data_IF_889376705986
#
_entry.id   IF_889376705986
#
_cell.length_a   1.000
_cell.length_b   1.000
_cell.length_c   1.000
_cell.angle_alpha   90.00
_cell.angle_beta   90.00
_cell.angle_gamma   90.00
#
_symmetry.space_group_name_H-M   'P 1'
#
loop_
_entity.id
_entity.type
_entity.pdbx_description
1 polymer ?
#
# COMPACT_ATOMS: atom_id res chain seq x y z
N UNK A 1 25.54 -9.76 0.62
CA UNK A 1 24.74 -9.79 1.42
C UNK A 1 24.56 -11.21 2.01
N UNK A 2 24.81 -11.47 3.41
CA UNK A 2 24.70 -12.86 3.59
C UNK A 2 22.90 -13.54 3.50
N UNK A 3 23.01 -14.50 2.78
CA UNK A 3 21.39 -15.06 2.45
C UNK A 3 20.67 -15.17 3.96
N UNK A 4 19.66 -14.75 3.85
CA UNK A 4 18.54 -14.86 4.87
C UNK A 4 18.35 -16.67 5.13
N UNK A 5 18.68 -17.30 6.10
CA UNK A 5 18.04 -18.66 5.98
C UNK A 5 16.67 -19.07 6.75
N UNK A 6 16.32 -20.22 6.38
CA UNK A 6 14.47 -20.50 6.90
C UNK A 6 14.52 -20.26 8.16
N UNK A 7 15.03 -20.69 8.92
CA UNK A 7 15.08 -20.45 10.88
C UNK A 7 15.38 -19.05 10.89
N UNK A 8 15.95 -18.28 10.27
CA UNK A 8 15.89 -16.40 10.86
C UNK A 8 14.47 -15.93 10.15
N UNK A 9 13.94 -16.95 9.32
CA UNK A 9 12.34 -15.75 9.14
C UNK A 9 11.25 -16.89 10.05
N UNK A 10 11.58 -17.82 10.47
CA UNK A 10 10.76 -18.74 11.37
C UNK A 10 10.95 -18.07 12.87
N UNK A 11 12.16 -17.42 13.08
CA UNK A 11 11.67 -16.61 14.54
C UNK A 11 11.32 -15.08 14.67
N UNK A 12 11.14 -14.87 13.12
CA UNK A 12 10.28 -13.67 13.21
C UNK A 12 8.56 -14.41 12.46
N UNK A 13 8.40 -14.61 11.68
CA UNK A 13 7.57 -14.84 11.19
C UNK A 13 6.94 -16.88 11.44
N UNK A 14 5.71 -16.85 11.52
CA UNK A 14 5.14 -18.14 11.86
C UNK A 14 4.07 -18.21 10.90
N UNK A 15 3.47 -19.44 10.36
CA UNK A 15 2.19 -19.79 9.45
C UNK A 15 1.12 -20.83 9.79
N UNK A 16 1.57 -20.56 11.60
CA UNK A 16 1.22 -22.21 12.62
C UNK A 16 0.72 -21.97 13.28
N UNK A 17 -0.51 -22.48 13.42
CA UNK A 17 -1.48 -22.59 14.67
C UNK A 17 -0.11 -22.65 16.09
N UNK A 18 -0.55 -22.15 17.22
CA UNK A 18 0.45 -22.02 18.19
C UNK A 18 0.09 -23.41 19.36
N UNK A 19 0.75 -23.92 19.72
CA UNK A 19 0.80 -24.89 20.82
C UNK A 19 -0.09 -24.40 22.11
N UNK A 20 -1.27 -24.65 22.11
CA UNK A 20 -2.12 -23.84 23.39
C UNK A 20 -1.10 -24.60 24.63
N UNK A 21 -0.51 -25.36 24.93
CA UNK A 21 0.15 -26.03 26.16
C UNK A 21 1.45 -24.94 26.56
N UNK A 22 1.43 -24.61 25.25
CA UNK A 22 2.84 -23.27 25.44
C UNK A 22 2.79 -21.92 25.65
N UNK A 23 2.03 -21.78 24.84
CA UNK A 23 1.49 -20.33 24.79
C UNK A 23 -0.01 -20.36 23.98
N UNK A 24 -0.97 -20.28 25.25
CA UNK A 24 -2.59 -19.89 25.15
C UNK A 24 -2.73 -18.86 24.50
N UNK A 25 -2.11 -17.48 25.24
CA UNK A 25 -2.60 -16.33 24.32
C UNK A 25 -2.24 -16.18 23.25
N UNK A 26 -1.40 -16.46 22.83
CA UNK A 26 -0.69 -16.13 21.39
C UNK A 26 -1.71 -17.19 20.62
N UNK A 27 -1.88 -19.01 20.92
CA UNK A 27 -3.16 -19.37 20.72
C UNK A 27 -4.24 -18.83 19.70
N UNK A 28 -4.48 -18.26 20.97
CA UNK A 28 -6.39 -17.76 21.00
C UNK A 28 -6.40 -16.43 20.26
N UNK A 29 -5.27 -15.78 20.37
CA UNK A 29 -4.81 -14.46 19.02
C UNK A 29 -5.13 -15.15 17.92
N UNK A 30 -4.14 -15.75 17.18
CA UNK A 30 -4.26 -16.91 16.35
C UNK A 30 -5.67 -17.60 15.73
N UNK A 31 -6.14 -17.92 16.20
CA UNK A 31 -7.24 -19.13 16.25
C UNK A 31 -8.27 -17.95 15.53
N UNK A 32 -8.52 -16.60 16.64
CA UNK A 32 -9.63 -15.60 16.72
C UNK A 32 -9.41 -14.74 15.24
N UNK A 33 -8.18 -14.74 14.60
CA UNK A 33 -7.24 -13.28 14.11
C UNK A 33 -6.86 -14.07 12.95
N UNK A 34 -6.32 -14.91 13.14
CA UNK A 34 -5.49 -15.13 12.02
C UNK A 34 -5.93 -16.19 11.38
N UNK A 35 -6.52 -16.64 11.18
CA UNK A 35 -7.16 -18.12 10.44
C UNK A 35 -7.99 -17.23 9.29
N UNK A 36 -7.74 -17.93 7.68
CA UNK A 36 -8.14 -17.32 6.71
C UNK A 36 -9.60 -17.96 6.64
N UNK A 37 -10.88 -17.22 6.54
CA UNK A 37 -11.77 -17.61 6.63
C UNK A 37 -12.08 -18.77 5.50
N UNK A 38 -13.21 -19.73 6.18
CA UNK A 38 -13.77 -21.09 5.14
C UNK A 38 -13.54 -20.39 3.48
N UNK A 39 -13.05 -20.89 2.50
CA UNK A 39 -13.30 -20.78 1.22
C UNK A 39 -12.89 -21.27 0.03
N UNK A 40 -13.36 -21.79 -0.71
CA UNK A 40 -13.37 -22.69 -1.76
C UNK A 40 -14.26 -23.55 -1.32
N UNK A 41 -14.20 -24.69 -1.58
CA UNK A 41 -15.02 -26.21 -1.21
C UNK A 41 -15.54 -26.23 0.03
N UNK A 42 -15.06 -25.71 1.19
CA UNK A 42 -16.15 -25.55 2.39
C UNK A 42 -16.78 -24.04 2.07
N UNK A 43 -16.34 -22.93 1.09
CA UNK A 43 -17.26 -22.05 1.07
C UNK A 43 -17.63 -21.27 -0.02
N UNK A 44 -18.15 -21.64 -1.10
CA UNK A 44 -17.89 -21.13 -2.50
C UNK A 44 -18.50 -19.13 -2.60
N UNK A 45 -18.77 -18.96 -1.41
CA UNK A 45 -19.60 -17.73 -1.48
C UNK A 45 -18.69 -16.64 -0.99
N UNK A 46 -18.17 -17.03 -0.26
CA UNK A 46 -16.70 -16.00 0.70
C UNK A 46 -16.50 -14.70 -0.33
N UNK A 47 -16.16 -13.29 -0.14
CA UNK A 47 -15.70 -12.93 -0.99
C UNK A 47 -14.17 -13.06 -1.59
N UNK A 48 -13.34 -13.27 -1.04
CA UNK A 48 -12.22 -13.86 -1.78
C UNK A 48 -12.04 -14.45 -2.62
N UNK A 49 -13.42 -15.54 -3.31
CA UNK A 49 -13.23 -16.34 -4.29
C UNK A 49 -13.58 -15.70 -6.00
N UNK A 50 -13.17 -16.31 -6.69
CA UNK A 50 -12.88 -15.68 -8.00
C UNK A 50 -12.71 -16.99 -8.69
N UNK A 51 -13.94 -17.06 -10.18
CA UNK A 51 -13.73 -18.19 -11.21
C UNK A 51 -13.53 -19.59 -10.23
N UNK A 52 -14.48 -19.82 -9.11
CA UNK A 52 -14.07 -21.17 -8.09
C UNK A 52 -12.88 -21.08 -7.16
N UNK A 53 -12.06 -20.71 -7.69
CA UNK A 53 -10.66 -20.60 -6.75
C UNK A 53 -10.68 -19.15 -5.69
N UNK A 54 -9.65 -19.44 -4.25
CA UNK A 54 -9.98 -18.77 -3.45
C UNK A 54 -8.54 -17.84 -4.27
N UNK A 55 -8.78 -15.84 -4.34
CA UNK A 55 -7.87 -15.12 -4.73
C UNK A 55 -6.81 -15.36 -3.94
N UNK A 56 -6.70 -15.25 -2.82
CA UNK A 56 -5.68 -15.46 -2.00
C UNK A 56 -4.99 -16.86 -1.40
N UNK A 57 -5.24 -18.23 -2.18
CA UNK A 57 -4.65 -19.22 -2.40
C UNK A 57 -4.74 -20.14 -1.77
N UNK A 58 -6.13 -19.98 -0.35
CA UNK A 58 -6.34 -20.91 0.71
C UNK A 58 -7.37 -22.01 0.09
N UNK A 59 -6.59 -23.18 0.92
CA UNK A 59 -5.98 -23.46 1.48
C UNK A 59 -4.42 -23.71 1.07
N UNK A 60 -3.44 -23.35 2.17
CA UNK A 60 -2.08 -23.38 1.72
C UNK A 60 -1.78 -25.14 1.16
N UNK A 61 -1.04 -25.33 1.15
CA UNK A 61 -0.01 -26.61 0.84
C UNK A 61 0.97 -26.57 2.56
N UNK A 62 0.69 -27.66 3.28
CA UNK A 62 1.89 -28.08 4.06
C UNK A 62 3.20 -28.62 4.10
N UNK A 63 3.90 -27.89 4.87
CA UNK A 63 5.18 -27.44 4.52
C UNK A 63 6.22 -28.21 5.54
N UNK A 64 6.78 -29.26 5.93
CA UNK A 64 7.72 -29.13 7.15
C UNK A 64 8.90 -28.51 7.34
N UNK A 65 9.15 -27.72 6.66
CA UNK A 65 9.98 -26.24 6.47
C UNK A 65 9.78 -25.19 5.63
N UNK A 66 10.22 -23.87 5.69
CA UNK A 66 10.69 -22.85 5.25
C UNK A 66 11.11 -23.05 3.72
N UNK A 67 10.39 -22.78 3.44
CA UNK A 67 11.21 -22.60 1.30
C UNK A 67 11.51 -21.29 0.75
N UNK A 68 12.94 -21.11 0.98
CA UNK A 68 13.31 -19.57 0.11
C UNK A 68 12.91 -19.67 -1.25
N UNK A 69 12.52 -19.04 -1.91
CA UNK A 69 12.31 -19.43 -3.41
C UNK A 69 13.03 -18.43 -4.08
N UNK A 70 13.40 -18.27 -5.22
CA UNK A 70 14.17 -16.94 -6.22
C UNK A 70 13.07 -16.38 -6.46
N UNK A 71 11.54 -16.26 -6.07
CA UNK A 71 10.53 -14.94 -6.30
C UNK A 71 10.54 -14.12 -5.27
N UNK A 72 11.35 -14.06 -4.38
CA UNK A 72 10.90 -12.94 -3.12
C UNK A 72 10.49 -13.30 -2.06
N UNK A 73 9.28 -14.72 -2.37
CA UNK A 73 8.44 -14.97 -1.30
C UNK A 73 9.05 -16.34 -0.57
N UNK A 74 9.21 -15.84 0.25
CA UNK A 74 9.32 -17.94 0.91
C UNK A 74 8.21 -18.39 1.07
N UNK A 75 7.71 -19.85 1.15
CA UNK A 75 6.99 -20.37 1.30
C UNK A 75 6.88 -20.84 2.95
N UNK A 76 6.63 -20.37 3.75
CA UNK A 76 6.43 -20.29 5.04
C UNK A 76 5.58 -21.99 5.34
N UNK A 77 6.48 -22.47 6.37
CA UNK A 77 6.30 -23.84 6.69
C UNK A 77 5.04 -23.52 7.59
N UNK A 78 4.17 -24.73 7.00
CA UNK A 78 2.95 -25.24 7.98
C UNK A 78 2.82 -26.45 7.60
N UNK A 79 3.40 -27.04 8.99
CA UNK A 79 3.59 -28.43 9.52
C UNK A 79 2.28 -29.32 9.95
N UNK A 80 1.62 -30.27 9.02
CA UNK A 80 1.04 -31.26 9.38
C UNK A 80 0.80 -31.67 10.26
N UNK A 81 -0.21 -31.98 11.52
CA UNK A 81 -0.77 -32.88 12.68
C UNK A 81 -0.14 -33.85 12.46
N UNK A 82 0.63 -34.72 11.76
CA UNK A 82 1.65 -36.04 11.86
C UNK A 82 3.16 -35.78 12.33
N UNK A 83 3.34 -34.33 11.54
CA UNK A 83 4.41 -33.71 11.84
C UNK A 83 4.52 -32.57 13.12
N UNK A 84 3.67 -32.69 14.39
CA UNK A 84 3.26 -31.75 15.32
C UNK A 84 2.70 -30.61 14.80
N UNK A 85 2.15 -30.18 14.21
CA UNK A 85 1.10 -29.00 13.56
C UNK A 85 0.04 -29.10 14.08
N UNK A 86 -1.00 -28.17 14.70
CA UNK A 86 -2.19 -28.42 15.23
C UNK A 86 -3.00 -27.44 14.55
N UNK A 87 -4.17 -28.28 14.55
CA UNK A 87 -5.68 -27.62 14.33
C UNK A 87 -6.39 -27.39 15.31
N UNK A 88 -7.92 -26.48 14.63
CA UNK A 88 -8.66 -26.24 15.66
C UNK A 88 -9.98 -26.03 14.87
N UNK A 89 -11.02 -26.22 15.62
CA UNK A 89 -12.31 -26.28 15.04
C UNK A 89 -13.12 -25.48 15.34
N UNK A 90 -13.72 -24.45 13.87
CA UNK A 90 -14.24 -23.22 13.95
C UNK A 90 -15.87 -23.67 13.86
N UNK A 91 -16.39 -22.88 14.22
CA UNK A 91 -17.97 -22.91 14.07
C UNK A 91 -17.99 -21.31 13.43
N UNK A 92 -18.92 -22.10 11.79
CA UNK A 92 -18.66 -20.69 11.21
C UNK A 92 -20.73 -21.08 10.68
N UNK A 93 -21.33 -20.35 11.06
CA UNK A 93 -22.91 -20.59 11.18
C UNK A 93 -23.77 -21.21 11.58
N UNK A 94 -24.22 -22.47 11.18
CA UNK A 94 -24.54 -23.50 11.52
C UNK A 94 -23.41 -25.11 11.50
N UNK A 95 -22.44 -24.35 10.33
CA UNK A 95 -21.39 -25.82 10.61
C UNK A 95 -20.33 -25.75 11.54
N UNK A 96 -19.82 -26.69 11.82
CA UNK A 96 -18.33 -26.68 12.55
C UNK A 96 -17.48 -27.28 11.20
N UNK A 97 -16.69 -26.86 11.11
CA UNK A 97 -15.37 -27.08 10.53
C UNK A 97 -13.74 -26.47 11.12
N UNK A 98 -13.43 -28.35 10.97
CA UNK A 98 -11.51 -28.20 11.45
C UNK A 98 -10.65 -27.86 10.31
N UNK A 99 -10.16 -26.85 11.07
CA UNK A 99 -9.00 -26.29 10.18
C UNK A 99 -7.30 -26.37 10.61
N UNK A 100 -6.89 -26.81 9.96
CA UNK A 100 -4.82 -26.99 10.17
C UNK A 100 -4.02 -25.69 9.81
N UNK A 101 -2.88 -25.80 9.71
CA UNK A 101 -1.90 -24.69 9.33
C UNK A 101 -1.97 -24.44 8.14
N UNK A 102 -2.84 -25.01 7.13
CA UNK A 102 -3.23 -24.85 5.79
C UNK A 102 -4.03 -23.21 5.71
N UNK A 103 -4.61 -23.08 6.72
CA UNK A 103 -5.59 -22.12 6.92
C UNK A 103 -4.77 -20.48 7.36
N UNK A 104 -3.64 -21.09 7.91
CA UNK A 104 -3.45 -19.53 8.92
C UNK A 104 -2.63 -17.97 8.09
N UNK A 105 -2.85 -17.43 8.44
CA UNK A 105 -2.19 -16.05 7.32
C UNK A 105 -1.14 -15.99 8.14
N UNK A 106 0.00 -15.56 7.79
CA UNK A 106 1.18 -15.23 8.18
C UNK A 106 1.28 -14.23 9.69
N UNK A 107 2.34 -14.35 9.98
CA UNK A 107 2.01 -13.53 11.18
C UNK A 107 3.27 -13.52 11.98
N UNK A 108 3.48 -12.37 12.69
CA UNK A 108 4.72 -12.08 13.74
C UNK A 108 3.80 -12.29 15.27
N UNK A 109 4.68 -13.32 16.42
CA UNK A 109 4.04 -13.06 17.57
C UNK A 109 4.36 -12.60 18.55
N UNK A 110 5.32 -11.65 18.28
CA UNK A 110 5.22 -10.09 18.82
C UNK A 110 4.26 -9.18 18.42
N UNK A 111 4.17 -8.91 17.32
CA UNK A 111 3.24 -7.63 16.56
C UNK A 111 1.38 -8.38 17.04
N UNK A 112 1.06 -9.51 16.77
CA UNK A 112 0.08 -10.17 17.78
C UNK A 112 -0.46 -10.28 19.08
N UNK A 113 0.52 -10.41 19.73
CA UNK A 113 0.55 -10.30 21.25
C UNK A 113 0.32 -8.77 21.46
N UNK A 114 0.96 -7.66 20.68
CA UNK A 114 1.28 -6.30 20.94
C UNK A 114 -0.38 -5.95 20.62
N UNK A 115 -0.98 -6.55 19.46
CA UNK A 115 -2.09 -5.55 18.93
C UNK A 115 -3.49 -5.81 19.12
N UNK A 116 -3.03 -7.25 19.40
CA UNK A 116 -4.33 -8.19 19.35
C UNK A 116 -5.85 -8.19 18.01
N UNK A 117 -4.59 -8.28 16.99
CA UNK A 117 -5.80 -8.05 15.73
C UNK A 117 -4.87 -9.12 14.73
N UNK A 118 -5.88 -8.86 13.65
CA UNK A 118 -5.31 -9.09 12.12
C UNK A 118 -4.05 -8.85 11.37
N UNK A 119 -3.03 -9.16 11.55
CA UNK A 119 -1.84 -8.70 10.90
C UNK A 119 -1.36 -9.51 10.32
N UNK A 120 -1.01 -9.55 8.62
CA UNK A 120 -0.65 -10.45 7.76
C UNK A 120 1.27 -9.74 7.99
N UNK A 121 1.88 -10.48 7.94
CA UNK A 121 3.34 -9.96 7.99
C UNK A 121 3.62 -11.30 6.70
N UNK A 122 4.98 -10.72 6.19
CA UNK A 122 5.17 -11.13 5.05
C UNK A 122 7.48 -11.04 4.91
N UNK A 123 7.66 -11.92 4.79
CA UNK A 123 8.66 -11.69 4.44
C UNK A 123 8.99 -10.88 3.21
N UNK A 124 9.96 -10.27 2.19
CA UNK A 124 9.80 -9.84 1.26
C UNK A 124 11.59 -8.97 0.57
N UNK A 125 12.04 -10.29 -0.52
CA UNK A 125 13.40 -10.05 -0.16
C UNK A 125 13.90 -9.89 -1.96
N UNK A 126 12.65 -9.19 -2.87
CA UNK A 126 13.26 -9.05 -4.30
C UNK A 126 12.91 -7.61 -4.57
N UNK A 127 13.66 -7.36 -5.38
CA UNK A 127 13.52 -6.06 -6.41
C UNK A 127 11.59 -5.56 -6.29
N UNK A 128 10.67 -6.90 -6.48
CA UNK A 128 9.62 -6.84 -6.40
C UNK A 128 9.01 -5.47 -4.84
N UNK A 129 9.80 -6.04 -3.93
CA UNK A 129 9.41 -5.27 -2.76
C UNK A 129 9.62 -4.11 -2.84
N UNK A 130 10.48 -3.31 -3.64
CA UNK A 130 10.95 -2.17 -4.23
C UNK A 130 9.77 -1.35 -4.63
N UNK A 131 9.24 -2.13 -5.56
CA UNK A 131 7.78 -2.40 -6.47
C UNK A 131 6.62 -2.07 -5.27
N UNK A 132 6.65 -2.67 -4.51
CA UNK A 132 5.29 -2.85 -4.07
C UNK A 132 5.45 -1.67 -2.89
N UNK A 133 6.61 -1.12 -2.31
CA UNK A 133 6.42 -0.28 -1.46
C UNK A 133 6.47 1.24 -2.17
N UNK A 134 7.02 1.12 -3.10
CA UNK A 134 6.08 2.23 -3.96
C UNK A 134 5.32 2.20 -4.65
N UNK A 135 4.66 1.11 -4.93
CA UNK A 135 3.22 1.20 -5.18
C UNK A 135 2.66 1.71 -3.93
N UNK A 136 2.59 1.07 -2.64
CA UNK A 136 1.65 1.86 -1.65
C UNK A 136 1.78 3.15 -1.01
N UNK A 137 2.96 3.64 -1.43
CA UNK A 137 3.81 4.85 -1.16
C UNK A 137 3.08 6.33 -2.34
N UNK A 138 2.56 5.63 -3.57
CA UNK A 138 2.45 6.35 -4.70
C UNK A 138 1.02 5.55 -5.04
N UNK A 139 0.26 5.19 -4.64
CA UNK A 139 -1.40 4.45 -4.85
C UNK A 139 -2.08 5.71 -3.93
N UNK A 140 -2.27 6.33 -4.76
CA UNK A 140 -3.11 7.54 -3.80
C UNK A 140 -4.60 7.00 -3.20
N UNK A 141 -5.14 7.78 -2.27
CA UNK A 141 -6.14 7.32 -1.25
C UNK A 141 -6.97 6.81 -2.34
N UNK A 142 -7.89 6.18 -1.57
CA UNK A 142 -9.08 5.64 -2.28
C UNK A 142 -9.90 7.03 -2.79
N UNK A 143 -10.83 6.43 -3.51
CA UNK A 143 -11.41 7.69 -3.96
C UNK A 143 -13.69 7.28 -3.78
N UNK A 144 -14.28 7.77 -3.25
CA UNK A 144 -15.56 7.44 -3.24
C UNK A 144 -16.50 8.76 -3.91
N UNK A 145 -17.36 8.93 -4.29
CA UNK A 145 -18.61 9.39 -5.45
C UNK A 145 -19.74 9.67 -3.89
N UNK A 146 -20.06 10.57 -3.15
CA UNK A 146 -21.07 10.59 -2.56
C UNK A 146 -22.45 11.88 -2.70
N UNK A 147 -23.50 11.35 -2.54
CA UNK A 147 -24.58 12.36 -2.57
C UNK A 147 -24.74 13.19 -1.64
N UNK A 148 -24.74 14.87 -1.58
CA UNK A 148 -24.83 15.67 -0.99
C UNK A 148 -26.65 15.56 -1.43
N UNK A 149 -27.35 15.34 -0.10
CA UNK A 149 -28.30 15.68 0.06
C UNK A 149 -29.15 17.58 0.29
N UNK A 150 -28.96 18.29 -0.73
CA UNK A 150 -29.19 19.68 -0.45
C UNK A 150 -31.11 19.96 -0.55
N UNK A 151 -31.72 19.86 0.84
CA UNK A 151 -33.13 19.66 0.34
C UNK A 151 -33.77 21.52 -0.19
N UNK A 152 -32.80 22.10 -0.37
CA UNK A 152 -33.33 23.69 -0.79
C UNK A 152 -32.79 23.45 -1.98
N UNK A 153 -32.51 23.52 -3.14
CA UNK A 153 -31.69 23.81 -4.24
C UNK A 153 -31.98 22.78 -5.52
N UNK A 154 -32.69 23.73 -6.70
CA UNK A 154 -32.36 22.72 -8.08
C UNK A 154 -31.39 21.70 -8.43
N UNK A 155 -32.22 20.49 -9.57
CA UNK A 155 -31.73 19.29 -9.49
C UNK A 155 -30.19 19.62 -10.61
N UNK A 156 -29.38 20.03 -9.61
CA UNK A 156 -27.86 20.17 -10.31
C UNK A 156 -26.94 19.10 -10.36
N UNK A 157 -26.89 18.21 -11.06
CA UNK A 157 -26.19 17.18 -10.48
C UNK A 157 -24.84 16.89 -10.00
N UNK A 158 -23.79 17.94 -10.71
CA UNK A 158 -22.37 18.68 -10.36
C UNK A 158 -22.70 18.86 -8.60
N UNK A 159 -23.67 19.41 -8.37
CA UNK A 159 -23.63 19.67 -6.68
C UNK A 159 -23.84 18.69 -5.75
N UNK A 160 -24.90 17.81 -6.71
CA UNK A 160 -25.38 16.30 -5.98
C UNK A 160 -24.22 15.45 -5.52
N UNK A 161 -23.23 15.02 -6.47
CA UNK A 161 -22.60 14.18 -6.24
C UNK A 161 -20.86 14.81 -6.13
N UNK A 162 -20.45 14.25 -5.24
CA UNK A 162 -19.18 14.79 -4.85
C UNK A 162 -18.14 13.63 -4.59
N UNK A 163 -16.86 13.97 -5.35
CA UNK A 163 -15.87 12.95 -5.36
C UNK A 163 -14.61 13.25 -3.86
N UNK A 164 -14.82 12.31 -2.79
CA UNK A 164 -13.95 12.39 -1.82
C UNK A 164 -12.67 11.32 -1.90
N UNK A 165 -12.10 11.78 -0.77
CA UNK A 165 -10.87 11.09 -0.44
C UNK A 165 -10.94 10.58 0.55
N UNK A 166 -10.83 8.67 1.02
CA UNK A 166 -10.81 8.07 2.00
C UNK A 166 -9.55 8.22 2.49
N UNK A 167 -9.67 9.05 3.61
CA UNK A 167 -7.92 9.35 4.66
C UNK A 167 -8.53 8.29 6.03
N UNK A 168 -7.34 7.74 6.56
CA UNK A 168 -6.96 7.01 7.95
C UNK A 168 -7.06 8.04 8.78
N UNK A 169 -7.78 8.05 9.80
CA UNK A 169 -8.04 8.68 11.20
C UNK A 169 -6.06 9.44 11.30
N UNK A 170 -5.39 8.25 10.99
CA UNK A 170 -4.10 9.22 11.85
C UNK A 170 -3.60 10.13 10.02
N UNK A 171 -3.76 9.71 8.89
CA UNK A 171 -3.13 10.84 7.96
C UNK A 171 -4.18 12.00 8.26
N UNK A 172 -5.72 12.38 8.47
CA UNK A 172 -6.19 13.17 9.02
C UNK A 172 -5.83 14.08 9.84
N UNK A 173 -5.50 13.56 11.10
CA UNK A 173 -4.96 14.30 12.10
C UNK A 173 -3.63 14.96 11.67
N UNK A 174 -2.95 14.36 10.94
CA UNK A 174 -1.36 15.18 10.34
C UNK A 174 -1.94 16.11 9.50
N UNK A 175 -2.55 15.94 8.52
CA UNK A 175 -3.53 16.77 7.24
C UNK A 175 -3.74 18.26 8.50
N UNK A 176 -4.99 18.26 9.00
CA UNK A 176 -4.90 18.60 10.57
C UNK A 176 -4.27 19.88 10.74
N UNK A 177 -3.08 18.89 11.39
CA UNK A 177 -2.53 19.73 11.79
C UNK A 177 -0.75 20.34 11.21
N UNK A 178 -0.90 19.78 9.67
CA UNK A 178 -0.18 20.45 9.07
C UNK A 178 1.10 20.22 9.36
N UNK A 179 1.52 18.91 9.67
CA UNK A 179 2.36 18.34 9.72
C UNK A 179 2.65 17.75 8.41
N UNK A 180 4.53 17.73 7.71
CA UNK A 180 4.80 17.39 6.65
C UNK A 180 4.38 15.38 6.57
N UNK A 181 3.74 14.81 5.82
CA UNK A 181 3.09 13.67 5.35
C UNK A 181 4.20 12.69 4.62
N UNK A 182 5.17 13.27 4.06
CA UNK A 182 6.19 12.49 3.23
C UNK A 182 7.89 13.59 3.51
N UNK A 183 8.83 12.97 3.81
CA UNK A 183 10.22 13.80 3.37
C UNK A 183 10.91 12.36 2.19
N UNK A 184 11.35 12.76 1.29
CA UNK A 184 12.71 12.03 0.53
C UNK A 184 13.73 12.40 0.92
N UNK A 185 15.08 11.61 1.07
CA UNK A 185 16.06 11.62 0.54
C UNK A 185 16.81 10.82 0.00
N UNK A 186 17.32 11.46 -1.18
CA UNK A 186 17.92 12.69 -1.33
C UNK A 186 16.18 13.67 -1.55
N UNK A 187 16.22 14.84 -1.56
CA UNK A 187 15.37 15.60 -2.35
C UNK A 187 14.57 15.49 -3.98
N UNK A 188 14.14 14.38 -3.98
CA UNK A 188 13.16 14.09 -5.34
C UNK A 188 12.49 15.40 -5.61
N UNK A 189 12.57 16.24 -7.08
CA UNK A 189 11.43 17.30 -7.82
C UNK A 189 11.36 16.38 -8.85
N UNK A 190 9.75 17.07 -8.72
CA UNK A 190 9.29 16.62 -10.08
C UNK A 190 9.33 17.49 -11.22
N UNK A 191 9.82 17.24 -12.22
CA UNK A 191 9.64 18.33 -13.44
C UNK A 191 9.22 18.28 -13.97
N UNK A 192 8.35 19.50 -14.37
CA UNK A 192 7.02 19.89 -14.99
C UNK A 192 7.50 18.78 -16.56
N UNK A 193 6.59 17.98 -16.90
CA UNK A 193 6.35 18.02 -18.43
C UNK A 193 4.81 18.41 -18.96
N UNK A 194 5.00 18.88 -20.13
CA UNK A 194 3.30 18.83 -20.44
C UNK A 194 3.91 19.76 -22.18
N UNK A 195 2.67 19.82 -22.82
CA UNK A 195 2.67 20.30 -24.48
C UNK A 195 2.38 21.70 -24.28
N UNK A 196 2.75 22.05 -25.40
CA UNK A 196 2.86 23.70 -25.46
C UNK A 196 1.48 24.52 -24.83
N UNK A 197 0.82 24.97 -23.84
CA UNK A 197 0.00 25.43 -23.49
C UNK A 197 -0.99 24.12 -22.32
N UNK A 198 -0.15 23.46 -22.47
CA UNK A 198 -0.78 22.25 -21.69
C UNK A 198 -0.64 21.77 -20.30
N UNK A 199 0.12 23.36 -19.34
CA UNK A 199 0.56 23.25 -18.28
C UNK A 199 -0.46 23.07 -17.27
N UNK A 200 0.02 22.47 -15.70
CA UNK A 200 -1.56 22.43 -14.96
C UNK A 200 -1.37 23.82 -14.18
N UNK A 201 -2.26 24.42 -13.87
CA UNK A 201 -2.42 25.35 -13.44
C UNK A 201 -3.56 25.62 -12.49
N UNK A 202 -3.40 25.99 -11.07
CA UNK A 202 -4.39 25.59 -9.76
C UNK A 202 -5.14 27.22 -9.93
N UNK A 203 -5.96 27.54 -10.15
CA UNK A 203 -7.06 28.70 -9.66
C UNK A 203 -8.32 28.64 -9.33
N UNK A 204 -8.09 30.19 -8.44
CA UNK A 204 -9.55 30.04 -8.01
C UNK A 204 -10.24 31.09 -8.55
N UNK A 205 -11.92 31.42 -8.50
CA UNK A 205 -12.94 32.11 -8.65
C UNK A 205 -12.18 33.30 -9.33
N UNK A 206 -11.32 34.20 -8.46
CA UNK A 206 -10.79 35.26 -8.77
C UNK A 206 -9.64 35.38 -9.31
N UNK A 207 -9.04 34.56 -9.71
CA UNK A 207 -7.48 34.50 -10.55
C UNK A 207 -7.67 34.05 -12.00
N UNK A 208 -8.91 33.06 -12.41
CA UNK A 208 -8.69 32.24 -13.00
C UNK A 208 -8.33 33.27 -14.95
N UNK A 209 -8.97 34.42 -14.88
CA UNK A 209 -8.80 35.26 -16.32
C UNK A 209 -7.34 35.23 -16.35
N UNK A 210 -6.89 35.70 -14.80
CA UNK A 210 -5.44 36.08 -14.97
C UNK A 210 -4.47 34.90 -15.67
N UNK A 211 -5.02 33.47 -15.02
CA UNK A 211 -3.86 32.47 -14.67
C UNK A 211 -4.53 32.10 -16.27
N UNK A 212 -5.86 32.18 -17.23
CA UNK A 212 -5.44 32.12 -18.71
C UNK A 212 -5.16 32.91 -19.10
N UNK A 213 -4.56 33.75 -18.90
CA UNK A 213 -4.05 34.90 -19.72
C UNK A 213 -2.58 34.69 -19.61
N UNK A 214 -2.06 34.67 -18.26
CA UNK A 214 -0.68 34.69 -18.08
C UNK A 214 -0.66 33.55 -17.18
N UNK A 215 -0.15 31.83 -17.82
CA UNK A 215 -0.01 31.33 -16.90
C UNK A 215 1.54 31.29 -16.22
N UNK A 216 1.94 30.22 -15.09
CA UNK A 216 2.63 30.78 -14.16
C UNK A 216 3.63 29.65 -15.04
N UNK A 217 5.25 30.63 -15.13
CA UNK A 217 6.40 29.85 -15.29
C UNK A 217 6.29 28.29 -14.48
N UNK A 218 6.26 27.30 -15.46
CA UNK A 218 7.01 25.99 -15.25
C UNK A 218 8.07 25.45 -15.40
N UNK A 219 8.71 24.53 -14.63
CA UNK A 219 10.27 24.45 -14.81
C UNK A 219 10.58 23.73 -16.24
N UNK A 220 9.46 23.45 -16.86
CA UNK A 220 10.02 23.04 -18.18
C UNK A 220 9.92 24.50 -18.99
N UNK A 221 8.99 25.62 -19.16
CA UNK A 221 9.36 26.69 -19.74
C UNK A 221 10.80 27.64 -19.22
N UNK A 222 10.46 27.54 -17.73
CA UNK A 222 12.06 28.46 -17.48
C UNK A 222 13.36 27.63 -17.86
N UNK A 223 13.58 26.23 -17.98
CA UNK A 223 14.08 25.66 -18.86
C UNK A 223 14.73 26.21 -20.09
N UNK A 224 13.33 26.32 -20.76
CA UNK A 224 13.97 26.51 -22.31
C UNK A 224 14.16 28.11 -22.31
N UNK A 225 14.22 29.03 -21.31
CA UNK A 225 14.79 30.76 -21.01
C UNK A 225 16.27 30.55 -20.24
N UNK A 226 16.26 29.60 -19.35
CA UNK A 226 17.63 29.30 -19.25
C UNK A 226 18.56 28.93 -20.42
N UNK A 227 18.39 28.13 -21.30
CA UNK A 227 18.92 27.34 -22.42
C UNK A 227 19.10 28.89 -22.88
N UNK A 228 18.20 29.76 -23.18
CA UNK A 228 18.15 30.96 -24.19
C UNK A 228 19.51 31.76 -23.84
N UNK A 229 19.56 31.71 -22.15
CA UNK A 229 20.76 32.86 -21.19
C UNK A 229 22.13 32.36 -21.53
N UNK A 230 22.03 30.53 -20.80
CA UNK A 230 23.15 30.51 -20.56
C UNK A 230 24.07 29.31 -21.21
N UNK A 231 25.06 29.18 -21.73
CA UNK A 231 25.26 28.43 -22.44
C UNK A 231 25.16 26.59 -22.17
N UNK A 232 26.03 26.70 -20.74
CA UNK A 232 26.22 25.58 -20.10
C UNK A 232 25.09 24.85 -20.23
N UNK A 233 24.02 25.44 -19.36
CA UNK A 233 22.55 24.91 -19.50
C UNK A 233 21.97 24.11 -20.87
N UNK A 234 22.79 24.99 -22.00
CA UNK A 234 22.48 24.29 -23.57
C UNK A 234 22.88 23.42 -23.43
N UNK A 235 23.82 22.33 -22.89
CA UNK A 235 24.69 21.08 -22.79
C UNK A 235 23.74 20.72 -22.45
N UNK A 236 22.96 20.42 -21.39
CA UNK A 236 22.32 19.68 -20.53
C UNK A 236 20.77 19.30 -21.18
N UNK A 237 20.35 17.68 -20.77
CA UNK A 237 19.20 17.61 -20.88
C UNK A 237 18.56 18.28 -19.97
N UNK A 238 16.88 17.91 -19.69
CA UNK A 238 16.44 18.88 -18.99
C UNK A 238 16.07 17.92 -17.60
N UNK A 239 16.20 16.77 -17.57
CA UNK A 239 16.46 15.61 -16.71
C UNK A 239 17.95 15.93 -15.55
N UNK A 240 18.68 16.35 -16.17
CA UNK A 240 20.25 16.70 -16.03
C UNK A 240 19.88 18.05 -15.36
N UNK A 241 19.71 19.43 -15.55
CA UNK A 241 19.59 20.56 -14.95
C UNK A 241 19.49 20.80 -13.53
N UNK A 242 18.54 19.82 -13.01
CA UNK A 242 18.44 20.18 -11.51
C UNK A 242 19.88 19.69 -10.26
N UNK A 243 20.59 19.43 -11.19
CA UNK A 243 22.28 18.67 -10.73
C UNK A 243 22.61 19.76 -10.65
N UNK A 244 22.87 20.67 -11.62
CA UNK A 244 23.83 22.02 -11.61
C UNK A 244 22.87 23.78 -10.85
N UNK A 245 21.70 23.60 -11.35
CA UNK A 245 20.13 24.36 -10.60
C UNK A 245 19.28 24.26 -10.14
N UNK A 246 19.51 24.95 -8.95
CA UNK A 246 18.34 24.76 -8.17
C UNK A 246 17.13 25.87 -8.31
N UNK A 247 16.02 25.19 -8.31
CA UNK A 247 14.72 25.33 -8.56
C UNK A 247 14.17 26.45 -7.34
N UNK A 248 14.21 28.14 -7.51
CA UNK A 248 13.59 29.04 -6.69
C UNK A 248 12.14 29.07 -6.41
N UNK A 249 11.45 28.42 -5.89
CA UNK A 249 10.16 28.09 -5.72
C UNK A 249 9.24 29.87 -5.85
N UNK A 250 9.70 30.48 -5.06
CA UNK A 250 9.36 32.03 -4.86
C UNK A 250 9.43 33.07 -6.45
N UNK A 251 10.59 32.85 -6.96
CA UNK A 251 10.64 33.09 -8.04
C UNK A 251 10.42 32.73 -9.71
N UNK A 252 10.22 31.48 -9.13
CA UNK A 252 10.08 30.35 -10.36
C UNK A 252 10.83 30.38 -11.24
N UNK A 253 12.37 30.38 -11.20
CA UNK A 253 13.49 29.88 -11.79
C UNK A 253 14.57 28.73 -11.55
N UNK A 254 15.59 28.78 -12.07
CA UNK A 254 16.85 28.31 -11.99
C UNK A 254 17.71 29.11 -11.83
#
# INVERSE_FOLDING_TARGET
MEKITPNRIDEIISAEIPDIEIDKDLHDIVSKNMIHGPCGSLNNNSLCMSDGKCTKRYPRDLLAETITGNDGYPLYRRRSTEDGGKSITLKVLNNTIDVDNRWVVPYSPLLLKTYNAHINVEYCNSVKAIKYICKYVNKGSDVAVFGVENTTAFNEEVTQYQPGRYISSNEAVWRILSFSIHERYPTVVHLEVHLENGQRVYFTSENVRERAMSPPTTTLTEFFTLCRNDTFARTLLYSEVPTYFAWNTSTRKF
#
